data_IF_146381323100
#
_entry.id   IF_146381323100
#
_cell.length_a   1.000
_cell.length_b   1.000
_cell.length_c   1.000
_cell.angle_alpha   90.00
_cell.angle_beta   90.00
_cell.angle_gamma   90.00
#
_symmetry.space_group_name_H-M   'P 1'
#
loop_
_entity.id
_entity.type
_entity.pdbx_description
1 polymer ?
#
# COMPACT_ATOMS: atom_id res chain seq x y z
N UNK A 1 -10.58 2.84 -5.99
CA UNK A 1 -10.43 4.32 -6.76
C UNK A 1 -11.66 4.92 -7.13
N UNK A 2 -12.78 4.03 -7.93
CA UNK A 2 -13.87 4.47 -8.30
C UNK A 2 -14.80 4.99 -7.27
N UNK A 3 -14.82 3.84 -6.46
CA UNK A 3 -15.58 4.62 -4.97
C UNK A 3 -15.81 5.57 -3.91
N UNK A 4 -14.26 6.19 -4.53
CA UNK A 4 -13.35 7.80 -3.83
C UNK A 4 -13.71 8.87 -4.53
N UNK A 5 -14.39 8.66 -5.20
CA UNK A 5 -15.31 9.92 -6.39
C UNK A 5 -16.49 10.22 -6.15
N UNK A 6 -16.40 11.56 -6.06
CA UNK A 6 -15.93 12.71 -6.39
C UNK A 6 -15.03 13.08 -4.51
N UNK A 7 -13.87 13.29 -4.41
CA UNK A 7 -13.13 14.11 -3.27
C UNK A 7 -13.61 15.44 -2.99
N UNK A 8 -14.50 15.62 -2.55
CA UNK A 8 -14.99 16.31 -1.49
C UNK A 8 -14.14 17.03 -0.14
N UNK A 9 -13.63 16.16 0.29
CA UNK A 9 -13.03 16.34 1.71
C UNK A 9 -11.16 16.29 1.21
N UNK A 10 -10.51 16.84 2.16
CA UNK A 10 -8.97 16.07 2.42
C UNK A 10 -9.06 15.15 2.91
N UNK A 11 -9.51 14.04 3.41
CA UNK A 11 -9.46 12.90 3.89
C UNK A 11 -9.27 11.84 2.33
N UNK A 12 -10.37 12.20 1.69
CA UNK A 12 -10.38 11.70 0.33
C UNK A 12 -8.92 11.78 -0.49
N UNK A 13 -8.67 13.19 -0.40
CA UNK A 13 -7.79 13.43 -1.31
C UNK A 13 -6.75 12.81 -0.84
N UNK A 14 -6.06 12.72 0.77
CA UNK A 14 -5.13 11.72 1.20
C UNK A 14 -5.08 10.35 0.70
N UNK A 15 -6.70 10.07 0.54
CA UNK A 15 -6.67 8.13 0.29
C UNK A 15 -6.20 8.13 -1.13
N UNK A 16 -6.92 8.72 -2.15
CA UNK A 16 -6.52 9.04 -3.73
C UNK A 16 -4.81 8.78 -3.87
N UNK A 17 -4.39 9.63 -2.90
CA UNK A 17 -2.70 9.97 -2.96
C UNK A 17 -2.26 8.62 -2.40
N UNK A 18 -2.40 8.31 -1.31
CA UNK A 18 -1.82 6.91 -1.19
C UNK A 18 -2.17 5.55 -2.05
N UNK A 19 -3.32 5.14 -2.62
CA UNK A 19 -3.67 4.85 -3.37
C UNK A 19 -2.72 4.64 -5.00
N UNK A 20 -2.46 6.07 -5.14
CA UNK A 20 -1.81 5.83 -6.70
C UNK A 20 -0.54 6.02 -6.72
N UNK A 21 0.15 6.22 -5.11
CA UNK A 21 1.65 6.05 -5.04
C UNK A 21 1.84 4.54 -4.89
N UNK A 22 1.16 3.76 -4.25
CA UNK A 22 1.26 2.48 -3.83
C UNK A 22 0.99 1.42 -5.33
N UNK A 23 -0.04 2.05 -6.30
CA UNK A 23 -0.05 1.40 -7.64
C UNK A 23 1.05 1.60 -8.50
N UNK A 24 1.89 2.64 -8.30
CA UNK A 24 2.88 3.20 -9.28
C UNK A 24 4.21 2.71 -8.38
N UNK A 25 4.58 2.44 -6.99
CA UNK A 25 5.25 1.31 -6.28
C UNK A 25 5.45 0.12 -6.80
N UNK A 26 3.72 -0.39 -6.77
CA UNK A 26 3.87 -1.84 -7.38
C UNK A 26 4.57 -2.30 -8.76
N UNK A 27 3.87 -1.20 -9.27
CA UNK A 27 4.15 -1.64 -11.00
C UNK A 27 5.97 -1.33 -11.20
N UNK A 28 6.40 -0.09 -10.31
CA UNK A 28 8.07 -0.32 -10.66
C UNK A 28 8.66 -1.24 -9.97
N UNK A 29 8.27 -1.89 -8.74
CA UNK A 29 8.68 -3.42 -8.48
C UNK A 29 8.31 -4.83 -9.32
N UNK A 30 6.95 -4.48 -9.99
CA UNK A 30 6.84 -5.87 -10.84
C UNK A 30 7.96 -5.72 -12.48
N UNK A 31 8.28 -4.41 -13.00
CA UNK A 31 9.42 -3.89 -13.92
C UNK A 31 10.45 -4.36 -13.44
N UNK A 32 10.89 -4.45 -12.09
CA UNK A 32 12.06 -4.68 -11.55
C UNK A 32 12.56 -6.06 -11.92
N UNK A 33 11.69 -6.90 -10.85
CA UNK A 33 11.07 -8.25 -11.27
C UNK A 33 11.04 -9.15 -13.06
N UNK A 34 10.46 -8.33 -13.83
CA UNK A 34 10.26 -8.58 -14.95
C UNK A 34 11.45 -8.70 -15.78
N UNK A 35 12.22 -7.87 -15.58
CA UNK A 35 13.41 -7.23 -16.00
C UNK A 35 14.74 -8.66 -15.87
N UNK A 36 14.60 -8.87 -14.76
CA UNK A 36 15.62 -9.65 -14.32
C UNK A 36 16.85 -8.63 -13.72
N UNK A 37 16.19 -7.82 -13.18
CA UNK A 37 17.39 -6.36 -12.89
C UNK A 37 18.23 -7.20 -11.68
N UNK A 38 17.60 -7.91 -10.95
CA UNK A 38 18.06 -8.63 -9.39
C UNK A 38 19.22 -9.63 -10.25
N UNK A 39 19.54 -9.94 -11.18
CA UNK A 39 20.19 -11.15 -11.64
C UNK A 39 21.27 -10.35 -12.72
N UNK A 40 21.20 -9.48 -13.43
CA UNK A 40 22.31 -8.97 -14.11
C UNK A 40 22.66 -7.80 -13.40
N UNK A 41 22.40 -7.03 -11.99
CA UNK A 41 23.10 -6.42 -11.04
C UNK A 41 23.78 -6.89 -9.69
N UNK A 42 24.94 -7.20 -10.06
CA UNK A 42 25.49 -7.67 -8.69
C UNK A 42 26.07 -6.43 -7.63
N UNK A 43 24.95 -6.22 -7.20
CA UNK A 43 24.90 -4.83 -6.44
C UNK A 43 25.13 -5.89 -4.92
N UNK A 44 26.02 -5.62 -3.90
CA UNK A 44 25.89 -6.64 -2.20
C UNK A 44 24.81 -5.68 -1.80
N UNK A 45 23.82 -5.36 -2.04
CA UNK A 45 22.68 -4.72 -1.61
C UNK A 45 21.56 -5.72 -1.47
N UNK A 46 20.67 -5.88 -0.43
CA UNK A 46 20.27 -6.92 -0.07
C UNK A 46 18.76 -6.81 -0.63
N UNK A 47 18.70 -6.80 -1.61
CA UNK A 47 17.26 -6.70 -2.47
C UNK A 47 15.86 -6.88 -2.06
N UNK A 48 15.92 -8.05 -0.92
CA UNK A 48 15.13 -8.53 -0.31
C UNK A 48 14.07 -7.16 0.81
N UNK A 49 15.44 -6.68 1.27
CA UNK A 49 15.36 -6.12 2.74
C UNK A 49 14.87 -4.53 2.19
N UNK A 50 15.44 -3.71 1.22
CA UNK A 50 14.49 -2.85 0.11
C UNK A 50 13.13 -2.61 0.29
N UNK A 51 13.07 -3.97 -0.67
CA UNK A 51 11.78 -4.64 -1.27
C UNK A 51 10.80 -4.33 0.58
N UNK A 52 11.15 -5.01 1.22
CA UNK A 52 10.50 -5.08 2.72
C UNK A 52 10.61 -3.47 3.23
N UNK A 53 11.30 -2.60 3.41
CA UNK A 53 10.96 -1.61 3.81
C UNK A 53 9.58 -0.98 2.75
N UNK A 54 10.01 -0.69 1.59
CA UNK A 54 9.74 0.33 1.07
C UNK A 54 8.16 -0.59 0.77
N UNK A 55 7.35 -1.84 0.96
CA UNK A 55 6.35 -2.60 1.08
C UNK A 55 5.42 -2.02 2.38
N UNK A 56 6.23 -1.87 3.69
CA UNK A 56 6.16 -1.88 5.25
C UNK A 56 5.80 -0.16 5.00
N UNK A 57 6.73 0.24 4.12
CA UNK A 57 5.78 1.91 4.47
C UNK A 57 4.84 2.10 3.56
N UNK A 58 4.34 1.33 2.49
CA UNK A 58 2.86 1.86 1.67
C UNK A 58 2.16 0.84 2.83
N UNK A 59 2.44 0.21 3.24
CA UNK A 59 1.06 -0.48 4.60
C UNK A 59 0.70 0.46 5.76
N UNK A 60 1.87 0.85 6.33
CA UNK A 60 1.80 1.97 7.37
C UNK A 60 0.81 3.61 6.16
N UNK A 61 0.73 3.48 5.40
CA UNK A 61 0.42 4.77 4.53
C UNK A 61 -0.86 4.53 4.32
N UNK A 62 -1.59 3.22 3.91
CA UNK A 62 -2.67 2.60 3.92
C UNK A 62 -3.18 2.28 4.76
N UNK A 63 -2.55 2.00 6.04
CA UNK A 63 -3.07 1.94 7.90
C UNK A 63 -3.71 3.48 7.64
N UNK A 64 -3.26 4.20 7.62
CA UNK A 64 -3.32 5.62 8.24
C UNK A 64 -4.30 6.21 7.12
N UNK A 65 -4.44 6.01 5.40
CA UNK A 65 -5.62 6.33 4.70
C UNK A 65 -6.47 5.53 5.24
N UNK A 66 -6.92 4.46 5.26
CA UNK A 66 -8.10 4.03 5.88
C UNK A 66 -8.78 4.15 6.89
N UNK A 67 -8.07 4.61 7.91
CA UNK A 67 -8.46 5.27 9.37
C UNK A 67 -8.96 6.65 9.19
N UNK A 68 -7.64 7.54 8.46
CA UNK A 68 -8.47 8.84 7.88
C UNK A 68 -9.87 9.05 7.57
N UNK A 69 -10.21 8.35 6.32
CA UNK A 69 -11.32 8.39 5.28
C UNK A 69 -12.50 7.84 6.13
N UNK A 70 -12.60 6.17 7.50
CA UNK A 70 -13.48 5.90 7.79
C UNK A 70 -13.60 7.40 9.12
N UNK A 71 -12.93 7.62 9.76
CA UNK A 71 -13.31 8.31 10.64
C UNK A 71 -13.74 9.70 10.33
N UNK A 72 -13.37 10.63 9.11
CA UNK A 72 -14.02 11.51 8.46
C UNK A 72 -15.56 11.47 8.05
N UNK A 73 -15.66 10.31 7.50
CA UNK A 73 -16.73 10.08 6.59
C UNK A 73 -17.93 9.39 7.82
N UNK A 74 -17.42 9.11 9.09
CA UNK A 74 -18.47 8.30 9.74
C UNK A 74 -19.20 9.49 10.67
N UNK A 75 -18.53 10.72 10.48
CA UNK A 75 -19.43 11.87 11.60
C UNK A 75 -20.47 12.79 10.19
N UNK A 76 -20.06 12.68 9.01
CA UNK A 76 -20.66 13.14 8.26
C UNK A 76 -21.61 12.70 7.48
N UNK A 77 -23.29 13.16 7.39
CA UNK A 77 -24.09 13.03 7.07
C UNK A 77 -24.66 13.31 5.69
N UNK A 78 -24.72 13.07 4.75
CA UNK A 78 -24.50 13.10 3.16
C UNK A 78 -24.58 12.33 1.89
N UNK A 79 -24.92 12.83 0.97
CA UNK A 79 -25.09 12.09 -0.37
C UNK A 79 -23.71 11.54 -1.02
N UNK A 80 -23.36 10.25 -0.90
CA UNK A 80 -21.63 9.47 -1.23
C UNK A 80 -21.29 9.00 -0.25
N UNK A 81 -22.08 9.45 1.28
CA UNK A 81 -21.46 8.23 2.55
C UNK A 81 -21.17 6.89 2.09
N UNK A 82 -21.85 6.33 1.73
CA UNK A 82 -22.13 4.72 1.68
C UNK A 82 -20.28 4.45 0.98
N UNK A 83 -20.29 5.18 -0.41
CA UNK A 83 -19.51 5.04 -1.49
C UNK A 83 -18.14 5.17 -0.70
N UNK A 84 -17.62 6.25 0.11
CA UNK A 84 -16.29 6.88 1.19
C UNK A 84 -16.27 5.65 1.76
N UNK A 85 -17.52 5.25 2.91
CA UNK A 85 -17.12 3.70 3.33
C UNK A 85 -16.89 2.68 2.88
N UNK A 86 -17.36 2.64 1.89
CA UNK A 86 -16.72 1.16 1.04
C UNK A 86 -15.27 1.44 0.79
N UNK A 87 -14.89 2.69 0.57
CA UNK A 87 -13.56 2.88 -0.13
C UNK A 87 -13.04 2.48 1.03
N UNK A 88 -12.97 3.01 2.33
CA UNK A 88 -12.59 2.56 3.47
C UNK A 88 -11.93 1.27 3.93
N UNK A 89 -13.02 0.34 3.08
CA UNK A 89 -12.91 -0.76 3.63
C UNK A 89 -12.08 -1.41 2.60
N UNK A 90 -11.81 -0.64 1.38
CA UNK A 90 -11.31 -1.34 0.44
C UNK A 90 -9.75 -0.74 0.63
N UNK A 91 -9.53 -0.05 1.26
CA UNK A 91 -7.73 0.44 2.05
C UNK A 91 -7.83 -0.27 3.00
N UNK A 92 -8.85 -0.59 3.81
CA UNK A 92 -8.44 -2.02 5.35
C UNK A 92 -8.09 -2.71 4.52
N UNK A 93 -8.29 -3.56 3.61
CA UNK A 93 -8.06 -4.70 2.66
C UNK A 93 -7.18 -4.49 2.07
N UNK A 94 -6.58 -3.51 1.50
CA UNK A 94 -5.48 -3.34 0.96
C UNK A 94 -4.04 -3.24 2.14
N UNK A 95 -4.65 -2.85 3.46
CA UNK A 95 -3.65 -2.77 4.11
C UNK A 95 -3.28 -3.93 4.74
N UNK A 96 -4.36 -4.96 4.44
CA UNK A 96 -4.19 -6.18 5.13
C UNK A 96 -2.89 -6.99 4.03
N UNK A 97 -3.36 -6.85 3.15
CA UNK A 97 -2.34 -7.51 1.84
C UNK A 97 -1.28 -7.22 1.79
N UNK A 98 -0.68 -5.94 1.82
CA UNK A 98 0.40 -5.66 1.87
C UNK A 98 1.20 -6.04 3.40
N UNK A 99 0.17 -5.74 4.64
CA UNK A 99 1.23 -6.31 5.78
C UNK A 99 1.34 -7.34 5.63
N UNK A 100 0.64 -8.37 4.85
CA UNK A 100 0.92 -9.90 4.40
C UNK A 100 2.10 -10.13 3.61
N UNK A 101 2.18 -9.37 2.58
CA UNK A 101 3.56 -9.42 1.34
C UNK A 101 4.56 -9.04 2.23
N UNK A 102 4.37 -8.06 3.21
CA UNK A 102 5.81 -7.56 4.30
C UNK A 102 6.22 -8.78 5.15
N UNK A 103 5.06 -9.66 5.78
CA UNK A 103 5.18 -10.42 6.93
C UNK A 103 6.42 -11.45 5.98
N UNK A 104 5.42 -12.28 4.43
CA UNK A 104 6.11 -12.98 3.64
C UNK A 104 7.60 -12.47 3.25
N UNK A 105 8.02 -11.63 3.01
CA UNK A 105 9.65 -10.69 2.63
C UNK A 105 10.34 -10.67 4.14
N UNK A 106 9.80 -10.95 5.51
CA UNK A 106 10.06 -10.92 6.35
C UNK A 106 10.54 -11.82 7.00
N UNK A 107 9.98 -13.26 6.80
CA UNK A 107 10.28 -14.67 6.86
C UNK A 107 11.08 -14.99 5.93
N UNK A 108 11.07 -14.48 4.63
CA UNK A 108 12.25 -14.85 3.75
C UNK A 108 13.47 -14.22 4.12
N UNK A 109 14.06 -12.89 4.29
CA UNK A 109 15.04 -11.92 5.00
C UNK A 109 15.73 -12.87 6.01
N UNK A 110 14.64 -13.50 7.23
CA UNK A 110 15.18 -14.35 8.43
C UNK A 110 16.00 -15.32 7.64
N UNK A 111 15.16 -16.15 6.73
CA UNK A 111 15.74 -17.39 5.71
C UNK A 111 16.93 -17.44 5.64
N UNK A 112 17.38 -15.95 4.41
CA UNK A 112 18.72 -15.79 4.06
C UNK A 112 19.59 -15.54 5.14
N UNK A 113 19.17 -15.02 6.27
CA UNK A 113 20.26 -15.09 7.24
C UNK A 113 20.67 -15.95 8.11
N UNK A 114 19.99 -16.93 7.68
CA UNK A 114 20.33 -18.13 8.78
C UNK A 114 20.88 -19.26 8.10
N UNK A 115 20.99 -19.09 6.77
CA UNK A 115 22.46 -20.13 5.70
C UNK A 115 23.50 -19.42 5.61
#
# INVERSE_FOLDING_TARGET
>A
MACASPAFISATHYFLFVAVVSFIATLLWSFVYLLGIREVLNLTINWILTEMINTGIITLLYLIAFIVQLASWSSLYGYGKGSNIAAGVFGLFNTLVYGFGTYLLFIEHKNSLSN
#
